data_IF_073688814154
#
_entry.id   IF_073688814154
#
_cell.length_a   1.000
_cell.length_b   1.000
_cell.length_c   1.000
_cell.angle_alpha   90.00
_cell.angle_beta   90.00
_cell.angle_gamma   90.00
#
_symmetry.space_group_name_H-M   'P 1'
#
loop_
_entity.id
_entity.type
_entity.pdbx_description
1 polymer ?
#
# COMPACT_ATOMS: atom_id res chain seq x y z
N UNK A 1 16.17 8.83 13.99
CA UNK A 1 14.59 8.20 13.28
C UNK A 1 15.09 7.51 12.11
N UNK A 2 14.54 6.12 11.91
CA UNK A 2 14.62 5.94 10.61
C UNK A 2 13.85 6.37 9.52
N UNK A 3 14.05 6.00 8.26
CA UNK A 3 13.46 6.72 7.41
C UNK A 3 12.36 5.50 6.51
N UNK A 4 10.83 5.93 6.91
CA UNK A 4 9.95 4.74 6.28
C UNK A 4 9.25 5.28 5.39
N UNK A 5 9.12 4.88 4.17
CA UNK A 5 8.07 5.31 3.05
C UNK A 5 6.84 4.68 2.71
N UNK A 6 6.20 5.46 2.92
CA UNK A 6 4.30 4.98 2.66
C UNK A 6 4.13 5.18 1.42
N UNK A 7 3.76 3.94 0.56
CA UNK A 7 2.95 3.66 -0.60
C UNK A 7 2.42 3.08 -0.92
N UNK A 8 1.12 4.20 -1.78
CA UNK A 8 -0.21 3.44 -1.94
C UNK A 8 -0.09 2.93 -3.18
N UNK A 9 -0.65 1.47 -3.18
CA UNK A 9 -0.70 1.67 -4.84
C UNK A 9 -2.31 1.32 -5.20
N UNK A 10 -2.41 2.42 -6.18
CA UNK A 10 -3.55 2.90 -6.82
C UNK A 10 -4.20 2.77 -8.92
N UNK A 11 -2.87 1.95 -9.26
CA UNK A 11 -2.36 1.76 -10.60
C UNK A 11 -3.32 1.35 -11.82
N UNK A 12 -4.46 0.36 -10.32
CA UNK A 12 -5.45 -0.67 -11.54
C UNK A 12 -6.78 -0.07 -12.04
N UNK A 13 -7.42 -0.15 -12.95
CA UNK A 13 -8.52 0.54 -13.63
C UNK A 13 -9.76 0.51 -13.05
N UNK A 14 -9.39 -0.07 -11.68
CA UNK A 14 -10.91 -0.36 -11.09
C UNK A 14 -12.22 -0.85 -11.90
N UNK A 15 -12.02 -1.55 -13.01
CA UNK A 15 -13.05 -1.95 -13.51
C UNK A 15 -14.61 -2.77 -13.11
N UNK A 16 -14.46 -3.43 -12.27
CA UNK A 16 -15.43 -4.02 -11.13
C UNK A 16 -16.79 -2.97 -10.70
N UNK A 17 -15.52 -1.73 -10.18
CA UNK A 17 -16.26 -0.40 -9.34
C UNK A 17 -16.99 0.60 -10.49
N UNK A 18 -16.96 0.45 -11.51
CA UNK A 18 -17.24 1.69 -12.56
C UNK A 18 -16.65 2.69 -12.44
N UNK A 19 -15.62 3.05 -11.42
CA UNK A 19 -14.53 4.17 -11.03
C UNK A 19 -14.02 3.57 -10.30
N UNK A 20 -12.77 4.92 -10.18
CA UNK A 20 -11.44 5.10 -9.50
C UNK A 20 -11.50 4.53 -8.41
N UNK A 21 -11.35 3.53 -7.85
CA UNK A 21 -11.00 3.41 -5.86
C UNK A 21 -10.26 4.48 -5.31
N UNK A 22 -9.65 4.80 -6.35
CA UNK A 22 -8.25 5.92 -5.63
C UNK A 22 -9.57 7.42 -4.95
N UNK A 23 -10.40 7.72 -6.10
CA UNK A 23 -11.45 8.29 -5.96
C UNK A 23 -13.07 8.09 -5.16
N UNK A 24 -13.06 7.23 -4.59
CA UNK A 24 -13.99 7.20 -4.18
C UNK A 24 -14.48 8.10 -2.61
N UNK A 25 -15.28 8.72 -2.14
CA UNK A 25 -15.37 9.24 -1.01
C UNK A 25 -16.34 9.13 0.05
N UNK A 26 -15.91 8.47 1.48
CA UNK A 26 -16.67 8.27 2.45
C UNK A 26 -17.31 9.47 2.70
N UNK A 27 -18.14 9.46 3.84
CA UNK A 27 -19.09 10.57 4.14
C UNK A 27 -18.60 11.54 4.27
N UNK A 28 -17.39 12.14 4.33
CA UNK A 28 -16.41 13.23 5.17
C UNK A 28 -15.92 13.74 3.52
N UNK A 29 -16.17 13.38 2.17
CA UNK A 29 -15.67 13.76 1.20
C UNK A 29 -14.57 13.93 0.74
N UNK A 30 -13.54 13.16 1.51
CA UNK A 30 -12.34 13.59 1.57
C UNK A 30 -11.78 11.46 0.45
N UNK A 31 -11.19 11.93 -0.95
CA UNK A 31 -10.87 10.90 -1.54
C UNK A 31 -10.53 9.85 -0.93
N UNK A 32 -10.77 8.59 -0.98
CA UNK A 32 -9.99 6.87 -0.57
C UNK A 32 -8.13 7.25 -0.49
N UNK A 33 -8.30 7.66 -1.63
CA UNK A 33 -6.35 7.81 -1.45
C UNK A 33 -5.74 8.75 -0.49
N UNK A 34 -6.46 9.93 -0.59
CA UNK A 34 -6.04 10.61 0.95
C UNK A 34 -5.99 10.03 2.09
N UNK A 35 -7.09 9.38 2.42
CA UNK A 35 -7.18 8.50 3.42
C UNK A 35 -5.95 7.61 3.86
N UNK A 36 -5.77 6.70 2.43
CA UNK A 36 -4.66 6.04 2.90
C UNK A 36 -3.32 6.70 3.13
N UNK A 37 -3.09 7.83 2.86
CA UNK A 37 -1.91 8.41 2.22
C UNK A 37 -2.00 8.82 4.26
N UNK A 38 -2.80 9.40 4.48
CA UNK A 38 -2.98 10.42 6.12
C UNK A 38 -2.83 8.85 6.85
N UNK A 39 -3.46 7.86 7.01
CA UNK A 39 -2.81 6.89 7.52
C UNK A 39 -1.89 6.32 7.66
N UNK A 40 -0.90 6.33 6.35
CA UNK A 40 0.47 5.41 6.70
C UNK A 40 1.25 7.09 7.14
N UNK A 41 0.97 8.31 7.04
CA UNK A 41 1.50 8.92 8.05
C UNK A 41 1.06 9.45 9.57
N UNK A 42 -0.25 8.95 9.86
CA UNK A 42 -0.35 8.73 10.95
C UNK A 42 0.10 7.60 11.56
N UNK A 43 0.66 6.52 11.35
CA UNK A 43 1.19 5.49 11.06
C UNK A 43 2.39 5.28 11.63
N UNK A 44 3.71 6.82 10.90
CA UNK A 44 4.53 7.17 11.44
C UNK A 44 5.55 6.76 9.67
N UNK A 45 4.65 6.56 9.02
CA UNK A 45 5.84 7.21 7.49
C UNK A 45 6.00 8.29 7.55
N UNK A 46 7.43 8.65 7.20
CA UNK A 46 8.07 9.94 7.23
C UNK A 46 7.67 10.46 5.93
N UNK A 47 7.88 9.71 5.15
CA UNK A 47 7.15 10.10 3.64
C UNK A 47 5.99 9.04 3.07
N UNK A 48 5.13 9.88 1.99
CA UNK A 48 4.22 9.17 1.53
C UNK A 48 4.24 9.51 0.17
N UNK A 49 3.97 8.50 -0.59
CA UNK A 49 3.65 8.38 -2.25
C UNK A 49 2.20 7.73 -2.57
N UNK A 50 2.48 7.95 -3.84
CA UNK A 50 0.80 7.37 -4.84
C UNK A 50 1.62 6.53 -5.71
N UNK A 51 1.25 5.58 -6.53
CA UNK A 51 0.97 4.69 -7.52
C UNK A 51 0.13 5.06 -8.31
N UNK A 52 0.14 5.57 -9.62
CA UNK A 52 -0.87 5.60 -10.59
C UNK A 52 -0.39 4.73 -11.79
N UNK A 53 -1.88 4.51 -12.52
CA UNK A 53 -1.34 3.94 -13.92
C UNK A 53 -2.77 4.61 -14.44
N UNK A 54 -3.67 3.83 -14.45
CA UNK A 54 -4.81 4.03 -15.61
C UNK A 54 -5.88 4.81 -14.73
N UNK A 55 -6.07 5.55 -15.12
CA UNK A 55 -6.77 6.96 -15.07
C UNK A 55 -6.02 7.94 -14.02
N UNK A 56 -4.47 8.09 -14.62
CA UNK A 56 -4.00 8.58 -13.54
C UNK A 56 -4.11 10.12 -13.95
N UNK A 57 -4.64 10.70 -15.47
CA UNK A 57 -4.62 11.96 -15.42
C UNK A 57 -5.71 12.66 -14.54
N UNK A 58 -6.91 11.96 -14.38
CA UNK A 58 -7.73 11.82 -13.54
C UNK A 58 -8.22 12.07 -11.89
N UNK A 59 -7.07 11.19 -11.47
CA UNK A 59 -7.17 10.76 -10.28
C UNK A 59 -5.86 12.10 -9.58
N UNK A 60 -4.85 11.82 -10.40
CA UNK A 60 -4.05 13.24 -9.80
C UNK A 60 -4.35 14.65 -9.53
N UNK A 61 -5.49 15.35 -10.06
CA UNK A 61 -5.63 16.64 -9.70
C UNK A 61 -6.15 16.73 -8.32
N UNK A 62 -6.80 15.30 -7.92
CA UNK A 62 -7.45 15.60 -7.03
C UNK A 62 -7.08 14.95 -5.57
N UNK A 63 -5.51 14.96 -5.37
CA UNK A 63 -4.56 14.48 -5.09
C UNK A 63 -3.27 15.66 -4.68
N UNK A 64 -3.93 16.90 -4.32
CA UNK A 64 -2.96 18.17 -4.32
C UNK A 64 -2.06 18.03 -3.20
N UNK A 65 -0.62 18.14 -3.57
CA UNK A 65 0.71 17.89 -2.07
C UNK A 65 1.19 16.08 -2.53
N UNK A 66 0.73 15.43 -2.73
CA UNK A 66 0.44 14.11 -2.45
C UNK A 66 1.82 13.81 -3.80
N UNK A 67 2.80 13.40 -3.30
CA UNK A 67 3.98 12.65 -4.23
C UNK A 67 3.34 11.44 -5.07
N UNK A 68 3.42 11.92 -6.84
CA UNK A 68 2.68 10.64 -7.71
C UNK A 68 4.13 9.78 -8.53
N UNK A 69 4.06 8.54 -8.28
CA UNK A 69 4.73 7.85 -9.23
C UNK A 69 3.96 7.25 -10.06
N UNK A 70 3.89 7.30 -11.49
CA UNK A 70 3.58 6.41 -12.66
C UNK A 70 4.00 5.47 -12.67
N UNK A 71 3.00 4.04 -13.17
CA UNK A 71 3.19 3.02 -13.64
C UNK A 71 2.94 3.04 -14.96
N UNK A 72 3.49 3.42 -16.35
CA UNK A 72 3.29 3.65 -17.71
C UNK A 72 2.93 1.60 -17.90
N UNK A 73 3.42 0.91 -17.40
CA UNK A 73 3.35 -0.36 -17.40
C UNK A 73 2.02 -1.18 -16.57
N UNK A 74 1.40 -0.61 -16.52
CA UNK A 74 0.07 -0.62 -15.36
C UNK A 74 -0.94 -1.81 -15.50
N UNK A 75 -0.86 -1.91 -17.44
CA UNK A 75 -1.52 -3.55 -17.72
C UNK A 75 -0.94 -4.90 -17.29
N UNK A 76 0.02 -4.66 -16.91
CA UNK A 76 1.34 -5.79 -16.70
C UNK A 76 0.66 -6.48 -15.40
N UNK A 77 -0.43 -5.69 -14.64
CA UNK A 77 -0.66 -6.30 -13.30
C UNK A 77 0.09 -5.68 -12.22
N UNK A 78 -0.10 -5.87 -11.00
CA UNK A 78 0.31 -5.49 -9.77
C UNK A 78 2.01 -5.32 -9.51
N UNK A 79 2.43 -6.75 -9.92
CA UNK A 79 3.96 -6.74 -10.15
C UNK A 79 4.78 -5.45 -10.60
N UNK A 80 4.07 -4.85 -12.29
CA UNK A 80 4.60 -3.80 -12.43
C UNK A 80 4.53 -2.26 -11.54
N UNK A 81 3.31 -2.47 -11.04
CA UNK A 81 3.18 -1.40 -9.72
C UNK A 81 4.29 -1.10 -8.41
N UNK A 82 4.12 -2.48 -8.30
CA UNK A 82 5.15 -2.68 -6.89
C UNK A 82 6.66 -2.02 -7.36
N UNK A 83 6.75 -3.11 -8.63
CA UNK A 83 8.49 -2.24 -9.18
C UNK A 83 8.22 -0.64 -9.40
N UNK A 84 7.40 -0.37 -9.76
CA UNK A 84 7.25 1.10 -10.04
C UNK A 84 7.29 1.88 -8.27
N UNK A 85 6.62 1.28 -7.38
CA UNK A 85 6.62 1.67 -6.31
C UNK A 85 8.15 2.05 -5.69
N UNK A 86 8.82 0.83 -5.74
CA UNK A 86 10.78 0.33 -5.23
C UNK A 86 11.25 1.31 -6.49
N UNK A 87 11.04 1.63 -7.51
CA UNK A 87 12.06 2.17 -8.54
C UNK A 87 12.13 4.09 -8.00
N UNK A 88 10.79 4.54 -7.82
CA UNK A 88 10.38 5.50 -7.30
C UNK A 88 10.87 5.93 -5.40
N UNK A 89 10.92 4.71 -4.71
CA UNK A 89 11.73 4.88 -3.85
C UNK A 89 13.07 5.46 -3.51
N UNK A 90 13.82 6.44 -2.72
CA UNK A 90 14.59 7.00 -3.10
C UNK A 90 15.03 7.39 -1.36
N UNK A 91 16.07 6.78 -0.39
CA UNK A 91 17.01 7.11 0.94
C UNK A 91 15.64 7.14 1.84
N UNK A 92 15.26 5.41 2.16
CA UNK A 92 14.57 5.19 3.18
C UNK A 92 15.31 3.59 3.80
N UNK A 93 15.08 3.88 4.83
CA UNK A 93 15.41 2.03 5.65
C UNK A 93 14.29 0.96 5.07
N UNK A 94 13.29 1.13 4.43
CA UNK A 94 12.10 0.61 3.88
C UNK A 94 10.96 1.45 3.91
N UNK A 95 10.52 0.38 3.04
CA UNK A 95 9.00 1.30 2.97
C UNK A 95 7.78 -0.04 2.96
N UNK A 96 6.41 1.23 3.68
CA UNK A 96 5.50 -0.34 3.59
C UNK A 96 4.43 -0.11 1.89
N UNK A 97 3.92 -0.71 1.78
CA UNK A 97 3.18 -0.81 0.25
C UNK A 97 1.68 -1.65 0.89
N UNK A 98 0.89 -0.45 0.80
CA UNK A 98 -0.66 -0.64 0.68
C UNK A 98 -1.52 -0.43 -0.12
N UNK A 99 -1.98 -1.66 -0.29
CA UNK A 99 -3.05 -1.21 -1.33
C UNK A 99 -4.40 -0.23 -1.26
N UNK A 100 -4.55 0.59 -1.85
CA UNK A 100 -5.69 1.38 -2.03
C UNK A 100 -6.98 1.11 -1.53
N UNK A 101 -7.41 -0.01 -1.85
CA UNK A 101 -8.57 -0.83 -1.51
C UNK A 101 -8.76 -1.56 -0.40
N UNK A 102 -7.44 -1.56 0.48
CA UNK A 102 -7.75 -2.15 1.72
C UNK A 102 -7.39 -1.32 2.84
N UNK A 103 -9.03 -1.21 3.58
CA UNK A 103 -9.43 -0.20 4.35
C UNK A 103 -9.44 -0.47 5.34
N UNK A 104 -9.69 0.49 6.80
CA UNK A 104 -10.17 0.79 7.51
C UNK A 104 -8.96 -0.22 8.72
N UNK A 105 -7.76 -0.15 8.36
CA UNK A 105 -6.75 -0.46 9.00
C UNK A 105 -6.48 0.81 10.05
N UNK A 106 -6.11 0.16 11.20
CA UNK A 106 -5.64 1.73 12.44
C UNK A 106 -4.27 2.00 12.48
N UNK A 107 -4.29 3.13 12.17
CA UNK A 107 -2.56 3.83 12.58
C UNK A 107 -1.99 2.90 13.45
N UNK A 108 -2.22 2.54 14.19
CA UNK A 108 -1.48 2.52 15.77
C UNK A 108 -1.05 0.47 14.34
N UNK A 109 -1.74 -0.55 14.05
CA UNK A 109 -1.13 -1.60 12.83
C UNK A 109 -0.11 -1.23 12.07
N UNK A 110 -0.09 -0.07 11.37
CA UNK A 110 1.11 0.46 10.53
C UNK A 110 2.35 0.82 11.78
N UNK A 111 1.99 1.77 12.68
CA UNK A 111 2.74 2.23 13.65
C UNK A 111 3.89 0.56 14.67
N UNK A 112 3.35 -0.51 14.82
CA UNK A 112 3.44 -1.63 15.32
C UNK A 112 4.61 -2.15 14.27
N UNK A 113 4.12 -2.54 12.80
CA UNK A 113 4.81 -3.35 11.53
C UNK A 113 6.41 -2.15 11.40
N UNK A 114 6.47 -1.13 11.87
CA UNK A 114 7.51 -0.14 11.53
C UNK A 114 8.08 -0.44 12.71
N UNK A 115 7.85 -0.35 13.98
CA UNK A 115 8.25 -0.61 15.13
C UNK A 115 9.04 -1.43 15.20
N UNK A 116 8.28 -3.25 14.73
CA UNK A 116 8.87 -4.27 14.82
C UNK A 116 9.98 -4.75 13.03
N UNK A 117 9.63 -3.89 12.02
CA UNK A 117 11.18 -3.37 11.28
C UNK A 117 12.40 -3.15 11.58
N UNK A 118 12.13 -2.00 12.59
CA UNK A 118 12.90 -1.34 13.09
C UNK A 118 14.35 -2.22 14.35
N UNK A 119 13.68 -3.30 14.58
CA UNK A 119 14.46 -3.86 15.65
C UNK A 119 14.78 -5.31 14.98
N UNK A 120 14.00 -6.01 14.44
CA UNK A 120 13.80 -7.00 13.76
C UNK A 120 14.70 -7.42 12.18
N UNK A 121 16.27 -8.07 12.24
CA UNK A 121 16.74 -8.40 10.65
C UNK A 121 15.66 -8.96 9.60
N UNK A 122 14.77 -8.83 9.24
CA UNK A 122 13.74 -9.70 8.30
C UNK A 122 13.50 -8.58 6.62
N UNK A 123 13.98 -9.20 5.67
CA UNK A 123 14.01 -8.56 4.49
C UNK A 123 12.69 -8.16 4.41
N UNK A 124 11.15 -8.51 5.28
CA UNK A 124 9.99 -8.13 4.83
C UNK A 124 9.59 -8.80 6.40
N UNK A 125 8.13 -7.54 6.51
CA UNK A 125 7.51 -8.21 7.66
C UNK A 125 5.71 -7.89 6.65
N UNK A 126 4.96 -9.08 7.77
CA UNK A 126 3.56 -8.81 6.86
C UNK A 126 2.64 -9.06 8.29
N UNK A 127 1.48 -8.15 8.13
CA UNK A 127 0.80 -8.34 9.10
C UNK A 127 -0.54 -9.34 8.88
N UNK A 128 -0.56 -10.64 9.91
CA UNK A 128 -1.55 -11.45 9.91
C UNK A 128 -2.27 -11.33 11.27
N UNK A 129 -3.59 -11.58 10.90
CA UNK A 129 -4.70 -11.53 11.88
C UNK A 129 -5.40 -12.97 11.87
N UNK A 130 -5.24 -13.21 13.28
CA UNK A 130 -5.83 -15.10 13.14
C UNK A 130 -5.33 -15.59 12.02
N UNK A 131 -4.20 -16.06 12.02
CA UNK A 131 -3.49 -16.39 11.39
C UNK A 131 -3.52 -16.21 9.84
N UNK A 132 -4.56 -15.19 9.05
CA UNK A 132 -4.32 -14.74 7.82
C UNK A 132 -4.12 -13.63 7.12
N UNK A 133 -2.94 -13.67 6.08
CA UNK A 133 -2.05 -12.80 5.97
C UNK A 133 -2.66 -11.49 5.19
N UNK A 134 -2.48 -10.45 5.68
CA UNK A 134 -2.64 -8.96 5.27
C UNK A 134 -2.10 -8.66 4.04
N UNK A 135 -2.98 -7.72 3.36
CA UNK A 135 -2.21 -7.29 1.87
C UNK A 135 -1.27 -5.91 2.44
N UNK A 136 -0.97 -5.73 3.41
CA UNK A 136 -0.28 -4.18 3.54
C UNK A 136 1.22 -5.09 3.44
N UNK A 137 2.09 -4.89 3.58
CA UNK A 137 3.76 -5.62 4.04
C UNK A 137 4.68 -4.22 3.86
N UNK A 138 5.47 -4.51 4.59
CA UNK A 138 6.49 -3.78 4.75
C UNK A 138 7.98 -4.32 4.12
N UNK A 139 8.72 -4.14 3.25
CA UNK A 139 9.73 -4.30 2.80
C UNK A 139 10.90 -3.38 3.00
N UNK A 140 12.38 -3.79 3.32
CA UNK A 140 13.55 -3.36 3.29
C UNK A 140 14.03 -2.95 2.29
N UNK A 141 14.92 -1.24 2.50
CA UNK A 141 15.74 -1.48 1.35
C UNK A 141 16.62 -2.36 0.45
N UNK A 142 17.57 -2.99 1.04
CA UNK A 142 18.12 -4.04 0.92
C UNK A 142 17.18 -5.19 -0.39
N UNK A 143 16.37 -5.29 0.37
CA UNK A 143 14.96 -6.19 -0.69
C UNK A 143 14.57 -5.74 -1.52
N UNK A 144 14.29 -3.82 -1.68
CA UNK A 144 14.08 -3.59 -3.04
C UNK A 144 15.04 -3.57 -3.96
N UNK A 145 16.32 -3.01 -3.55
CA UNK A 145 17.16 -3.50 -4.62
C UNK A 145 17.18 -4.73 -5.15
N UNK A 146 17.61 -5.59 -4.03
CA UNK A 146 17.44 -6.80 -4.80
C UNK A 146 16.36 -6.93 -6.08
N UNK A 147 14.82 -6.60 -5.89
CA UNK A 147 13.69 -6.80 -6.65
C UNK A 147 14.11 -5.56 -7.85
N UNK A 148 14.80 -4.56 -8.07
CA UNK A 148 15.38 -3.85 -9.15
C UNK A 148 15.89 -4.50 -9.71
N UNK A 149 17.29 -4.41 -9.02
CA UNK A 149 18.37 -5.25 -9.61
C UNK A 149 18.05 -6.46 -10.69
N UNK A 150 17.24 -7.55 -10.25
CA UNK A 150 16.73 -8.31 -10.35
C UNK A 150 15.06 -8.57 -11.75
N UNK A 151 15.22 -7.07 -12.05
CA UNK A 151 13.74 -6.67 -12.49
C UNK A 151 12.80 -7.75 -12.38
N UNK A 152 12.50 -8.25 -10.97
CA UNK A 152 10.96 -9.43 -10.45
C UNK A 152 9.62 -8.75 -11.48
N UNK A 153 9.23 -10.13 -11.83
CA UNK A 153 7.99 -9.50 -12.36
C UNK A 153 6.86 -11.05 -11.88
N UNK A 154 7.43 -11.24 -10.50
CA UNK A 154 6.66 -12.55 -10.04
C UNK A 154 5.56 -11.75 -8.82
N UNK A 155 4.70 -12.30 -8.91
CA UNK A 155 3.48 -11.75 -7.65
C UNK A 155 4.40 -11.54 -6.08
N UNK A 156 4.10 -10.37 -5.83
CA UNK A 156 4.79 -9.73 -4.40
C UNK A 156 5.08 -11.48 -3.24
N UNK A 157 3.72 -11.66 -3.71
CA UNK A 157 3.27 -12.85 -2.51
C UNK A 157 4.04 -14.16 -2.54
N UNK A 158 4.29 -14.38 -3.66
CA UNK A 158 5.25 -15.62 -4.06
C UNK A 158 7.14 -15.37 -3.95
N UNK A 159 7.16 -14.29 -3.96
CA UNK A 159 8.33 -13.59 -3.60
C UNK A 159 8.74 -13.30 -2.28
N UNK A 160 8.13 -13.41 -1.59
CA UNK A 160 7.63 -12.85 0.64
C UNK A 160 7.70 -14.33 0.88
N UNK A 161 7.06 -15.61 0.15
CA UNK A 161 6.89 -16.57 1.00
C UNK A 161 7.49 -17.80 1.90
N UNK A 162 8.77 -17.03 2.01
CA UNK A 162 9.93 -17.50 2.77
C UNK A 162 10.71 -15.90 3.27
N UNK A 163 10.32 -15.42 3.26
CA UNK A 163 11.20 -14.05 3.10
C UNK A 163 10.81 -12.85 4.02
N UNK A 164 9.31 -12.79 4.10
CA UNK A 164 8.47 -12.04 4.83
C UNK A 164 8.53 -13.23 6.66
N UNK A 165 8.87 -12.14 7.89
CA UNK A 165 8.03 -12.60 8.96
C UNK A 165 6.72 -11.84 9.16
N UNK A 166 5.59 -12.97 9.75
CA UNK A 166 4.51 -12.81 9.92
C UNK A 166 4.35 -12.12 11.54
N UNK A 167 3.73 -10.72 11.27
CA UNK A 167 3.66 -10.26 12.63
C UNK A 167 2.21 -10.20 13.01
N UNK A 168 1.44 -10.89 13.94
CA UNK A 168 0.08 -10.87 14.40
C UNK A 168 0.07 -9.84 15.19
N UNK A 169 -1.03 -9.42 14.30
CA UNK A 169 -2.01 -8.08 15.06
C UNK A 169 -3.54 -8.57 15.26
N UNK A 170 -4.08 -7.71 16.14
CA UNK A 170 -5.50 -7.79 16.39
C UNK A 170 -6.09 -6.46 15.88
N UNK A 171 -6.29 -6.20 14.10
CA UNK A 171 -6.70 -5.60 13.56
C UNK A 171 -7.06 -6.43 12.30
N UNK A 172 -8.59 -7.17 12.43
CA UNK A 172 -8.97 -7.67 10.95
C UNK A 172 -9.05 -6.70 9.71
N UNK A 173 -9.04 -5.34 9.68
CA UNK A 173 -8.80 -3.91 8.78
C UNK A 173 -7.68 -4.44 7.73
N UNK A 174 -6.90 -5.20 8.14
CA UNK A 174 -5.44 -5.81 6.98
C UNK A 174 -6.25 -7.00 6.09
N UNK A 175 -7.50 -7.20 6.54
CA UNK A 175 -7.89 -8.38 5.54
C UNK A 175 -9.25 -7.68 4.43
N UNK A 176 -9.51 -6.92 4.79
CA UNK A 176 -11.11 -6.04 4.12
C UNK A 176 -10.49 -5.83 3.06
N UNK A 177 -11.14 -5.81 1.93
CA UNK A 177 -10.84 -5.30 0.44
C UNK A 177 -12.38 -4.64 -0.11
N UNK A 178 -12.01 -3.63 -1.18
CA UNK A 178 -13.29 -3.04 -1.46
C UNK A 178 -13.08 -3.56 -3.33
N UNK A 179 -14.16 -4.11 -3.59
CA UNK A 179 -14.00 -4.62 -5.05
C UNK A 179 -15.08 -4.40 -5.68
N UNK A 180 -16.09 -4.27 -5.15
CA UNK A 180 -17.51 -3.80 -6.34
C UNK A 180 -18.39 -2.82 -5.36
N UNK A 181 -19.00 -2.12 -5.70
CA UNK A 181 -20.04 -0.88 -4.99
C UNK A 181 -20.28 -1.61 -3.94
N UNK A 182 -21.31 -2.96 -3.87
CA UNK A 182 -21.60 -3.23 -2.03
C UNK A 182 -20.51 -3.37 -1.49
N UNK A 183 -19.62 -4.09 -1.46
CA UNK A 183 -18.37 -3.77 -0.87
C UNK A 183 -18.20 -2.33 -0.08
N UNK A 184 -18.06 -1.33 -0.74
CA UNK A 184 -17.91 0.00 -0.44
C UNK A 184 -18.93 0.39 0.31
N UNK A 185 -20.04 0.04 -0.08
CA UNK A 185 -21.58 0.61 0.66
C UNK A 185 -21.26 0.07 1.91
N UNK A 186 -20.96 -0.86 2.24
CA UNK A 186 -20.76 -1.74 3.73
C UNK A 186 -20.14 -1.14 4.43
N UNK A 187 -18.82 -0.40 3.94
CA UNK A 187 -17.56 -0.13 4.39
C UNK A 187 -17.57 1.58 4.97
N UNK A 188 -18.03 2.00 3.47
CA UNK A 188 -17.78 3.89 3.44
C UNK A 188 -18.16 4.58 4.88
N UNK A 189 -19.02 4.44 5.63
CA UNK A 189 -20.02 5.21 6.95
C UNK A 189 -18.78 4.79 7.95
N UNK A 190 -17.46 3.93 7.87
CA UNK A 190 -17.12 3.61 8.99
C UNK A 190 -15.54 3.87 9.07
N UNK A 191 -15.18 4.69 7.58
CA UNK A 191 -14.08 5.47 7.36
C UNK A 191 -13.55 7.06 7.58
#
# INVERSE_FOLDING_TARGET
MKIHLGIVLAAGASSRMGSPKALLRPPDGIPLALHQIRLLESGGCSKTAIVLGAEADRIAPELPGVRIILNPAWESGRPSSVLAALKGAADCEGMIILPVDTVGIRPETIKRVLEFSDTAEWPAVRPVCRGIRGKLVWISSALSDEIIQKNYSERLDDLLADRAFELEVDDPAILRNINTPKDWEEVSGQL
#
